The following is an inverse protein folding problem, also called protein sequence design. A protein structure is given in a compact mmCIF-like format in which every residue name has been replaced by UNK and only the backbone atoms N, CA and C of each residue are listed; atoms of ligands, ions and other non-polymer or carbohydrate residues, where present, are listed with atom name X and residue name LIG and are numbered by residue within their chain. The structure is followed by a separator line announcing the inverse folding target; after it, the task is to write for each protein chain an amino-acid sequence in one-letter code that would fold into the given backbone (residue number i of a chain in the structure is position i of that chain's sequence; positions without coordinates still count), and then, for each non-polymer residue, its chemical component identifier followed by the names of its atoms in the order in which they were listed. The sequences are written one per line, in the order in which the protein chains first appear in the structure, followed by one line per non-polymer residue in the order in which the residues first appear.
data_IF_679244684125
#
_entry.id   IF_679244684125
#
_cell.length_a   1.000
_cell.length_b   1.000
_cell.length_c   1.000
_cell.angle_alpha   90.00
_cell.angle_beta   90.00
_cell.angle_gamma   90.00
#
_symmetry.space_group_name_H-M   'P 1'
#
loop_
_entity.id
_entity.type
_entity.pdbx_description
1 polymer ?
#
# COMPACT_ATOMS: atom_id res chain seq x y z
N UNK A 1 -12.27 10.50 -25.54
CA UNK A 1 -11.31 11.18 -24.49
C UNK A 1 -10.17 10.81 -24.14
N UNK A 2 -9.18 11.16 -24.55
CA UNK A 2 -7.44 11.31 -24.00
C UNK A 2 -7.76 12.18 -22.24
N UNK A 3 -7.62 11.48 -21.05
CA UNK A 3 -7.56 12.23 -20.14
C UNK A 3 -6.20 12.71 -20.22
N UNK A 4 -6.14 13.92 -19.20
CA UNK A 4 -4.97 14.64 -19.27
C UNK A 4 -4.32 13.66 -18.31
N UNK A 5 -2.27 14.01 -18.64
CA UNK A 5 -1.47 13.10 -17.87
C UNK A 5 -1.44 13.43 -16.32
N UNK A 6 -1.83 14.49 -16.32
CA UNK A 6 -1.33 15.20 -14.90
C UNK A 6 -2.69 14.87 -13.88
N UNK A 7 -3.95 14.63 -14.51
CA UNK A 7 -5.33 13.95 -13.55
C UNK A 7 -5.04 12.01 -13.05
N UNK A 8 -4.27 11.78 -14.03
CA UNK A 8 -3.80 10.32 -13.77
C UNK A 8 -2.52 10.55 -12.88
N UNK A 9 -1.98 11.03 -12.57
CA UNK A 9 -0.59 11.59 -11.86
C UNK A 9 -1.66 11.57 -10.15
N UNK A 10 -2.68 12.66 -10.17
CA UNK A 10 -3.06 12.90 -9.18
C UNK A 10 -3.90 11.49 -8.64
N UNK A 11 -4.47 11.31 -9.43
CA UNK A 11 -5.19 9.71 -9.36
C UNK A 11 -4.18 8.67 -8.49
N UNK A 12 -2.83 8.76 -9.06
CA UNK A 12 -2.17 7.55 -8.48
C UNK A 12 -2.05 8.10 -7.31
N UNK A 13 -1.27 9.52 -6.98
CA UNK A 13 -0.91 9.90 -5.75
C UNK A 13 -1.78 9.98 -4.75
N UNK A 14 -3.45 10.09 -4.93
CA UNK A 14 -4.00 10.00 -4.20
C UNK A 14 -4.15 8.14 -3.73
N UNK A 15 -4.06 7.58 -4.46
CA UNK A 15 -4.21 5.68 -4.05
C UNK A 15 -2.87 5.56 -3.26
N UNK A 16 -1.85 6.40 -3.18
CA UNK A 16 -0.50 6.14 -2.73
C UNK A 16 -0.73 7.12 -1.50
N UNK A 17 -1.61 7.46 -0.95
CA UNK A 17 -1.27 8.80 0.05
C UNK A 17 -1.57 8.10 1.64
N UNK A 18 -2.14 7.02 1.57
CA UNK A 18 -2.41 6.34 2.77
C UNK A 18 -1.19 5.57 3.32
N UNK A 19 -0.19 5.23 2.50
CA UNK A 19 1.11 4.73 2.37
C UNK A 19 2.19 5.68 2.82
N UNK A 20 2.16 7.43 1.49
CA UNK A 20 3.22 8.27 1.68
C UNK A 20 2.78 8.69 3.74
N UNK A 21 1.95 8.90 3.53
CA UNK A 21 1.39 9.20 5.18
C UNK A 21 1.80 8.32 6.12
N UNK A 22 1.69 6.82 6.02
CA UNK A 22 2.19 5.76 7.05
C UNK A 22 3.47 6.05 7.54
N UNK A 23 4.10 6.04 6.05
CA UNK A 23 5.36 5.22 6.14
C UNK A 23 6.18 6.92 6.56
N UNK A 24 5.74 7.83 6.43
CA UNK A 24 6.36 9.29 6.78
C UNK A 24 6.39 9.33 8.49
N UNK A 25 4.70 9.49 8.79
CA UNK A 25 4.84 8.90 10.32
C UNK A 25 5.82 8.22 10.98
N UNK A 26 5.76 6.94 10.36
CA UNK A 26 6.76 5.63 10.93
C UNK A 26 8.27 5.87 11.05
N UNK A 27 8.40 7.05 9.90
CA UNK A 27 9.85 7.00 9.74
C UNK A 27 10.68 8.48 10.57
N UNK A 28 9.27 9.49 10.91
CA UNK A 28 9.28 10.54 11.83
C UNK A 28 9.50 9.87 13.33
N UNK A 29 8.88 8.62 13.46
CA UNK A 29 8.59 8.24 14.58
C UNK A 29 8.94 6.60 15.02
N UNK A 30 10.03 6.28 14.59
CA UNK A 30 10.19 5.17 14.00
C UNK A 30 10.57 4.10 15.29
N UNK A 31 10.26 4.92 17.01
CA UNK A 31 10.36 3.96 18.17
C UNK A 31 8.93 3.28 18.24
N UNK A 32 7.70 4.56 18.20
CA UNK A 32 6.35 3.66 17.76
C UNK A 32 6.00 2.72 16.46
N UNK A 33 7.02 2.68 15.35
CA UNK A 33 7.18 1.99 14.22
C UNK A 33 7.23 0.66 14.80
N UNK A 34 8.63 0.56 15.57
CA UNK A 34 8.94 -1.16 16.44
C UNK A 34 7.65 -1.11 17.45
N UNK A 35 6.88 -0.21 18.06
CA UNK A 35 6.19 -0.53 19.00
C UNK A 35 4.68 -1.66 17.94
N UNK A 36 4.30 -0.49 17.42
CA UNK A 36 3.25 -1.31 15.85
C UNK A 36 4.07 -3.23 15.91
N UNK A 37 4.92 -3.21 15.56
CA UNK A 37 5.70 -4.83 14.71
C UNK A 37 5.63 -5.42 16.60
N UNK A 38 5.79 -4.89 17.63
CA UNK A 38 5.89 -5.99 18.72
C UNK A 38 4.45 -6.13 19.38
N UNK A 39 3.29 -5.13 19.31
CA UNK A 39 1.65 -4.94 19.36
C UNK A 39 1.37 -6.12 18.09
N UNK A 40 1.83 -6.49 17.09
CA UNK A 40 1.46 -7.82 16.63
C UNK A 40 2.66 -8.61 16.62
N UNK A 41 3.14 -9.04 17.26
CA UNK A 41 4.11 -9.88 17.28
C UNK A 41 5.54 -10.78 16.53
N UNK A 42 5.59 -9.29 15.65
CA UNK A 42 6.35 -9.75 14.40
C UNK A 42 7.54 -9.02 15.32
N UNK A 43 8.30 -10.68 14.68
CA UNK A 43 9.74 -10.42 15.13
C UNK A 43 10.91 -10.63 14.04
N UNK A 44 11.82 -9.94 13.71
CA UNK A 44 12.54 -9.03 14.52
C UNK A 44 12.30 -7.35 14.22
N UNK A 45 11.56 -6.91 15.23
CA UNK A 45 10.86 -5.83 15.31
C UNK A 45 11.54 -4.27 14.10
N UNK A 46 12.35 -4.14 14.74
CA UNK A 46 13.46 -3.51 14.06
C UNK A 46 13.43 -3.44 12.45
N UNK A 47 14.34 -4.22 11.89
CA UNK A 47 14.30 -4.71 10.71
C UNK A 47 12.89 -4.94 9.65
N UNK A 48 11.80 -5.44 10.68
CA UNK A 48 10.44 -5.18 9.82
C UNK A 48 10.01 -4.12 9.96
N UNK A 49 9.83 -2.91 10.76
CA UNK A 49 9.56 -1.68 11.11
C UNK A 49 10.30 -0.72 9.94
N UNK A 50 11.24 -0.66 9.73
CA UNK A 50 12.29 -0.56 8.79
C UNK A 50 11.89 -0.84 7.19
N UNK A 51 11.82 -2.23 7.26
CA UNK A 51 11.47 -3.14 5.91
C UNK A 51 10.03 -1.86 5.52
N UNK A 52 9.01 -1.63 6.38
CA UNK A 52 7.88 -1.00 6.07
C UNK A 52 7.87 0.22 5.68
N UNK A 53 8.70 0.75 6.38
CA UNK A 53 9.03 2.44 5.68
C UNK A 53 9.53 2.10 4.30
N UNK A 54 10.78 1.51 3.79
CA UNK A 54 11.06 1.47 3.05
C UNK A 54 10.33 0.74 1.67
N UNK A 55 9.52 -0.04 2.00
CA UNK A 55 8.33 -0.53 1.36
C UNK A 55 7.38 0.66 1.00
N UNK A 56 6.87 1.25 2.44
CA UNK A 56 5.97 2.05 2.06
C UNK A 56 5.79 3.84 0.94
N UNK A 57 7.17 4.36 1.71
CA UNK A 57 7.80 4.88 0.94
C UNK A 57 8.31 4.90 -0.84
N UNK A 58 8.47 3.83 -0.82
CA UNK A 58 9.77 3.42 -1.90
C UNK A 58 8.71 3.13 -3.32
N UNK A 59 7.64 2.02 -2.21
CA UNK A 59 7.03 1.29 -3.85
C UNK A 59 6.22 2.62 -3.99
N UNK A 60 5.63 3.59 -3.43
CA UNK A 60 5.32 5.13 -3.65
C UNK A 60 5.40 5.70 -4.84
N UNK A 61 6.86 5.85 -4.53
CA UNK A 61 7.66 6.51 -5.50
C UNK A 61 8.43 5.86 -6.73
N UNK A 62 8.15 4.54 -6.43
CA UNK A 62 8.15 4.05 -8.01
C UNK A 62 6.64 4.07 -8.84
N UNK A 63 5.58 4.15 -8.00
CA UNK A 63 4.44 4.62 -8.55
C UNK A 63 4.42 5.62 -9.55
N UNK A 64 4.79 6.84 -8.70
CA UNK A 64 4.73 7.76 -8.69
C UNK A 64 5.60 8.69 -9.77
N UNK A 65 6.98 8.29 -10.02
CA UNK A 65 7.95 8.33 -11.00
C UNK A 65 7.39 7.41 -11.90
N UNK A 66 6.86 6.26 -12.45
CA UNK A 66 6.98 5.54 -13.46
C UNK A 66 7.79 4.10 -12.95
N UNK A 67 9.06 4.77 -12.39
CA UNK A 67 9.97 3.81 -12.57
C UNK A 67 9.60 2.52 -12.02
N UNK A 68 9.31 1.15 -12.27
CA UNK A 68 9.23 0.19 -12.17
C UNK A 68 7.75 0.12 -11.69
N UNK A 69 6.83 0.85 -12.24
CA UNK A 69 5.48 1.23 -11.60
C UNK A 69 4.61 0.01 -11.03
N UNK A 70 4.75 -1.13 -11.82
CA UNK A 70 4.34 -2.70 -11.75
C UNK A 70 4.44 -2.83 -10.38
N UNK A 71 5.96 -3.00 -10.58
CA UNK A 71 6.73 -3.93 -9.48
C UNK A 71 5.88 -3.26 -8.06
N UNK A 72 5.80 -1.77 -7.85
CA UNK A 72 5.94 -0.96 -6.73
C UNK A 72 4.53 -0.80 -6.20
N UNK A 73 3.55 -1.28 -7.06
CA UNK A 73 2.02 -1.55 -6.90
C UNK A 73 1.96 -3.06 -6.59
N UNK A 74 2.50 -3.65 -7.66
CA UNK A 74 1.93 -5.39 -6.86
C UNK A 74 2.92 -5.37 -5.01
N UNK A 75 4.02 -4.80 -4.81
CA UNK A 75 4.87 -4.82 -3.80
C UNK A 75 3.69 -3.83 -2.92
N UNK A 76 2.56 -2.88 -2.46
CA UNK A 76 2.21 -2.19 -2.18
C UNK A 76 0.59 -3.40 -1.89
N UNK A 77 0.01 -3.76 -2.96
CA UNK A 77 -1.07 -4.64 -3.14
C UNK A 77 -1.24 -6.00 -2.23
N UNK A 78 0.36 -6.68 -2.28
CA UNK A 78 0.37 -7.85 -1.27
C UNK A 78 0.91 -7.23 -0.05
N UNK A 79 1.29 -6.39 0.61
CA UNK A 79 1.55 -5.80 2.10
C UNK A 79 0.18 -5.16 2.34
N UNK A 80 -0.67 -4.37 1.89
CA UNK A 80 -2.10 -3.94 2.06
C UNK A 80 -2.82 -5.25 2.04
N UNK A 81 -3.02 -6.30 1.50
CA UNK A 81 -3.16 -7.36 2.05
C UNK A 81 -2.88 -8.13 2.98
N UNK A 82 -1.52 -8.33 3.24
CA UNK A 82 -1.17 -9.20 4.62
C UNK A 82 -1.47 -8.18 5.81
N UNK A 83 -0.84 -6.83 5.94
CA UNK A 83 -1.28 -5.97 6.78
C UNK A 83 -2.75 -5.86 7.34
N UNK A 84 -3.98 -5.67 6.13
CA UNK A 84 -5.16 -5.74 6.08
C UNK A 84 -5.56 -7.26 7.19
N UNK A 85 -5.43 -8.58 6.71
CA UNK A 85 -5.76 -9.44 7.87
C UNK A 85 -4.93 -9.80 9.14
N UNK A 86 -4.14 -8.91 9.56
CA UNK A 86 -3.21 -9.22 10.26
C UNK A 86 -3.98 -7.88 11.49
N UNK A 87 -3.94 -6.82 10.82
CA UNK A 87 -4.34 -5.65 11.83
C UNK A 87 -6.16 -5.58 11.96
N UNK A 88 -6.51 -5.67 10.30
CA UNK A 88 -8.08 -5.35 10.31
C UNK A 88 -9.15 -6.87 11.10
N UNK A 89 -8.95 -7.39 11.38
CA UNK A 89 -9.66 -8.54 11.38
C UNK A 89 -10.57 -8.82 12.26
N UNK A 90 -12.03 -8.21 11.72
CA UNK A 90 -13.05 -7.57 12.28
C UNK A 90 -13.77 -9.06 13.05
N UNK A 91 -13.69 -10.17 12.12
CA UNK A 91 -14.14 -11.27 12.37
C UNK A 91 -13.73 -11.86 13.88
N UNK A 92 -12.93 -11.39 14.53
CA UNK A 92 -12.79 -11.35 16.04
C UNK A 92 -12.52 -10.41 16.82
N UNK A 93 -12.83 -9.11 16.69
CA UNK A 93 -12.70 -8.19 17.06
C UNK A 93 -13.71 -8.23 17.96
N UNK A 94 -13.91 -7.72 18.76
CA UNK A 94 -15.04 -6.67 20.24
C UNK A 94 -16.06 -6.53 19.25
N UNK A 95 -17.51 -6.62 19.94
CA UNK A 95 -18.57 -6.12 19.34
C UNK A 95 -18.88 -4.75 18.77
N UNK A 96 -18.16 -3.55 19.68
CA UNK A 96 -17.84 -2.59 19.61
C UNK A 96 -16.96 -1.97 18.22
N UNK A 97 -16.10 -2.90 17.94
CA UNK A 97 -15.15 -2.34 17.27
C UNK A 97 -15.04 -2.65 15.81
N UNK A 98 -16.40 -3.93 15.94
CA UNK A 98 -15.83 -4.93 14.83
C UNK A 98 -16.93 -3.92 13.07
N UNK A 99 -17.67 -3.27 13.62
CA UNK A 99 -18.02 -2.51 12.70
C UNK A 99 -16.82 -1.78 11.94
N UNK A 100 -16.02 -0.99 12.33
CA UNK A 100 -15.35 -0.33 12.27
C UNK A 100 -13.72 -1.05 11.73
N UNK A 101 -13.92 -2.02 12.05
CA UNK A 101 -12.67 -2.52 11.61
C UNK A 101 -13.22 -3.43 10.08
N UNK A 102 -14.08 -3.77 10.19
CA UNK A 102 -14.95 -3.92 8.92
C UNK A 102 -15.00 -3.01 7.36
N UNK A 103 -15.21 -1.78 8.15
CA UNK A 103 -15.04 -0.90 6.94
C UNK A 103 -13.84 -1.01 6.23
N UNK A 104 -12.53 -0.58 7.42
CA UNK A 104 -11.26 -0.73 7.04
C UNK A 104 -10.76 -1.69 6.36
N UNK A 105 -11.21 -2.91 6.49
CA UNK A 105 -10.93 -4.42 5.94
C UNK A 105 -11.27 -4.17 4.86
N UNK A 106 -12.63 -4.05 4.19
CA UNK A 106 -13.19 -3.63 2.66
C UNK A 106 -12.59 -2.60 2.13
N UNK A 107 -12.39 -1.14 2.68
CA UNK A 107 -11.49 0.00 2.18
C UNK A 107 -10.06 -0.43 1.43
N UNK A 108 -9.49 -0.84 2.41
CA UNK A 108 -8.22 -1.71 2.33
C UNK A 108 -8.14 -2.75 0.80
N UNK A 109 -9.16 -4.04 0.82
CA UNK A 109 -9.74 -4.54 -0.18
C UNK A 109 -10.01 -3.92 -1.82
N UNK A 110 -10.01 -2.58 -1.46
CA UNK A 110 -10.85 -2.01 -3.01
C UNK A 110 -8.91 -1.04 -3.26
N UNK A 111 -8.37 -0.48 -2.50
CA UNK A 111 -6.98 -0.37 -2.81
C UNK A 111 -6.19 -1.25 -3.08
N UNK A 112 -6.06 -2.33 -2.53
CA UNK A 112 -5.98 -3.66 -2.91
C UNK A 112 -5.81 -3.94 -5.26
N UNK A 113 -6.72 -3.83 -4.74
CA UNK A 113 -7.51 -3.83 -6.42
C UNK A 113 -7.33 -2.63 -7.15
N UNK A 114 -7.18 -1.43 -6.17
CA UNK A 114 -6.82 -0.22 -7.50
C UNK A 114 -5.27 -0.78 -7.76
N UNK A 115 -4.49 -0.81 -7.01
CA UNK A 115 -2.74 -0.74 -7.25
C UNK A 115 -2.46 -2.52 -8.29
N UNK A 116 -3.59 -3.35 -8.42
CA UNK A 116 -3.75 -4.96 -9.43
C UNK A 116 -3.71 -3.77 -10.38
N UNK A 117 -4.51 -3.23 -11.01
CA UNK A 117 -5.17 -2.54 -11.87
C UNK A 117 -3.70 -1.81 -12.31
N UNK A 118 -3.70 -0.89 -11.48
CA UNK A 118 -2.20 -0.07 -11.90
C UNK A 118 -0.90 -1.17 -12.45
N UNK A 119 -0.78 -2.04 -11.59
CA UNK A 119 0.43 -2.79 -12.38
C UNK A 119 -0.32 -3.64 -13.58
N UNK A 120 -1.60 -4.32 -13.63
CA UNK A 120 -1.49 -4.52 -15.25
C UNK A 120 -2.13 -3.26 -16.22
N UNK A 121 -2.39 -2.31 -15.89
CA UNK A 121 -2.12 -0.99 -16.88
C UNK A 121 -0.71 -1.05 -17.30
N UNK A 122 0.38 -0.60 -16.42
CA UNK A 122 1.99 -0.63 -16.74
C UNK A 122 2.20 -2.15 -17.53
N UNK A 123 2.42 -2.68 -17.13
CA UNK A 123 2.65 -4.35 -17.81
C UNK A 123 2.31 -4.47 -19.15
N UNK A 124 0.58 -4.41 -19.14
CA UNK A 124 -0.38 -4.27 -20.85
C UNK A 124 0.34 -3.07 -21.62
N UNK A 125 0.77 -1.74 -21.39
CA UNK A 125 1.61 -0.99 -22.08
C UNK A 125 2.99 -1.29 -22.11
N UNK A 126 3.72 -1.76 -21.32
CA UNK A 126 4.85 -2.26 -21.83
C UNK A 126 5.03 -4.05 -22.84
N UNK A 127 4.07 -4.43 -22.94
CA UNK A 127 3.54 -5.75 -23.49
C UNK A 127 3.44 -5.26 -24.85
N UNK A 128 2.88 -4.13 -25.01
CA UNK A 128 2.20 -3.73 -26.42
C UNK A 128 3.51 -3.24 -27.18
N UNK A 129 4.05 -2.16 -26.38
CA UNK A 129 5.50 -1.44 -26.32
C UNK A 129 6.31 -2.91 -27.33
N UNK A 130 6.72 -3.79 -26.68
CA UNK A 130 7.53 -4.74 -27.37
C UNK A 130 7.07 -5.39 -28.35
N UNK A 131 6.04 -5.71 -28.87
CA UNK A 131 5.21 -6.40 -30.39
C UNK A 131 4.99 -5.12 -31.21
N UNK A 132 5.37 -3.48 -31.24
CA UNK A 132 5.60 -2.73 -32.10
C UNK A 132 6.89 -2.16 -32.73
#
# INVERSE_FOLDING_TARGET
MRLPSWLRWLALLALCAAYLQGGLVKAMDFAGAIGEMQHFGLAPAVPLAAAVIVLELGASLMILSGFYRWLGALALAAFTLMATFLANRFWAAPPAEQFMLANAFFEHIGLVGGFVLVAWEDLSRRAAARTA
#
